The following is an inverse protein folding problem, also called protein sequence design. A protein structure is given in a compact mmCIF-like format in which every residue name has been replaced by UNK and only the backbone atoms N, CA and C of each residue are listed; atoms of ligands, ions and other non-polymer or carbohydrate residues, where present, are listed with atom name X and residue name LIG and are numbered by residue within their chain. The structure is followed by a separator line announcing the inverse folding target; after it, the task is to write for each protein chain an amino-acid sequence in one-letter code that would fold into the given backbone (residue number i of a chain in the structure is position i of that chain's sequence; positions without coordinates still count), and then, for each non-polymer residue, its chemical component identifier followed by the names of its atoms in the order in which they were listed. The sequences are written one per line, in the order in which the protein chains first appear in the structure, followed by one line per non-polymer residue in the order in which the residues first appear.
data_IF_927278948030
#
_entry.id   IF_927278948030
#
_cell.length_a   1.000
_cell.length_b   1.000
_cell.length_c   1.000
_cell.angle_alpha   90.00
_cell.angle_beta   90.00
_cell.angle_gamma   90.00
#
_symmetry.space_group_name_H-M   'P 1'
#
loop_
_entity.id
_entity.type
_entity.pdbx_description
1 polymer ?
#
# COMPACT_ATOMS: atom_id res chain seq x y z
N UNK A 1 -19.87 -39.73 -11.38
CA UNK A 1 -19.54 -38.76 -11.28
C UNK A 1 -19.83 -37.90 -9.70
N UNK A 2 -18.58 -37.94 -8.51
CA UNK A 2 -18.78 -36.90 -7.43
C UNK A 2 -18.56 -35.80 -7.32
N UNK A 3 -19.65 -34.61 -6.76
CA UNK A 3 -19.00 -33.38 -6.93
C UNK A 3 -17.75 -33.23 -5.30
N UNK A 4 -17.04 -32.77 -6.05
CA UNK A 4 -16.19 -32.18 -4.80
C UNK A 4 -16.12 -30.89 -4.55
N UNK A 5 -17.78 -30.23 -3.07
CA UNK A 5 -17.70 -29.20 -2.71
C UNK A 5 -16.74 -28.30 -2.18
N UNK A 6 -16.44 -27.04 -2.81
CA UNK A 6 -15.56 -25.97 -2.57
C UNK A 6 -14.85 -25.70 -1.49
N UNK A 7 -13.32 -25.99 -1.14
CA UNK A 7 -12.77 -25.52 -0.01
C UNK A 7 -12.89 -24.12 -0.30
N UNK A 8 -13.55 -23.48 -0.04
CA UNK A 8 -12.82 -21.98 0.69
C UNK A 8 -11.96 -22.30 1.48
N UNK A 9 -10.50 -21.76 0.78
CA UNK A 9 -9.14 -21.84 1.88
C UNK A 9 -9.42 -20.97 3.12
N UNK A 10 -9.23 -21.00 4.02
CA UNK A 10 -9.23 -20.49 5.52
C UNK A 10 -8.38 -19.26 4.92
N UNK A 11 -8.93 -17.58 5.49
CA UNK A 11 -8.45 -16.52 5.30
C UNK A 11 -6.85 -16.62 6.10
N UNK A 12 -6.24 -15.89 5.06
CA UNK A 12 -4.92 -15.61 5.52
C UNK A 12 -4.11 -15.41 7.16
N UNK A 13 -3.25 -15.67 8.24
CA UNK A 13 -3.55 -15.68 9.08
C UNK A 13 -3.30 -14.26 9.35
N UNK A 14 -2.39 -13.40 8.43
CA UNK A 14 -2.09 -11.74 8.41
C UNK A 14 -1.80 -11.63 6.74
N UNK A 15 -2.26 -9.95 6.82
CA UNK A 15 -1.78 -9.25 5.85
C UNK A 15 -1.41 -7.94 6.03
N UNK A 16 0.15 -7.61 5.52
CA UNK A 16 0.52 -7.07 5.35
C UNK A 16 0.24 -5.76 4.82
N UNK A 17 0.03 -4.98 4.84
CA UNK A 17 -0.45 -3.22 3.78
C UNK A 17 0.94 -2.33 3.69
N UNK A 18 1.77 -1.96 3.08
CA UNK A 18 2.60 -1.43 2.87
C UNK A 18 2.55 -0.39 1.90
N UNK A 19 2.51 0.88 2.74
CA UNK A 19 1.58 2.09 2.03
C UNK A 19 2.78 3.10 1.92
N UNK A 20 3.17 3.54 0.82
CA UNK A 20 4.59 4.09 0.73
C UNK A 20 3.52 5.42 -0.52
N UNK A 21 4.32 6.85 0.32
CA UNK A 21 3.97 7.78 -0.47
C UNK A 21 5.53 8.41 -0.95
N UNK A 22 5.71 9.13 -1.90
CA UNK A 22 7.00 9.83 -2.56
C UNK A 22 6.89 11.13 -3.39
N UNK A 23 7.03 12.21 -3.20
CA UNK A 23 7.38 13.67 -3.98
C UNK A 23 8.83 13.61 -4.39
N UNK A 24 8.59 15.05 -5.52
CA UNK A 24 9.56 15.20 -5.53
C UNK A 24 11.20 15.42 -5.13
N UNK A 25 10.37 15.82 -3.63
CA UNK A 25 11.33 16.54 -2.54
C UNK A 25 12.00 15.09 -1.56
N UNK A 26 11.00 13.79 -2.13
CA UNK A 26 11.02 13.20 -1.22
C UNK A 26 12.78 12.27 -1.22
N UNK A 27 13.39 12.21 -0.37
CA UNK A 27 14.95 11.54 -0.57
C UNK A 27 14.88 9.72 0.02
N UNK A 28 13.72 9.32 0.70
CA UNK A 28 13.52 8.30 0.95
C UNK A 28 13.43 6.98 -0.21
N UNK A 29 12.70 7.45 -1.15
CA UNK A 29 12.43 6.58 -2.33
C UNK A 29 13.62 5.30 -2.27
N UNK A 30 15.01 6.10 -2.34
CA UNK A 30 15.96 5.14 -2.76
C UNK A 30 15.78 3.92 -1.37
N UNK A 31 15.86 4.18 -0.56
CA UNK A 31 15.42 2.62 0.59
C UNK A 31 14.39 2.21 0.48
N UNK A 32 13.21 2.28 -0.07
CA UNK A 32 11.79 1.14 -0.32
C UNK A 32 12.21 0.34 -1.28
N UNK A 33 13.11 0.04 -2.08
CA UNK A 33 13.51 -0.96 -2.86
C UNK A 33 14.21 -2.00 -2.28
N UNK A 34 15.14 -1.31 -1.52
CA UNK A 34 16.05 -2.53 -0.48
C UNK A 34 15.36 -3.40 0.41
N UNK A 35 14.21 -2.65 0.61
CA UNK A 35 13.64 -3.10 1.86
C UNK A 35 12.54 -4.31 1.32
N UNK A 36 11.62 -3.92 0.18
CA UNK A 36 11.03 -4.60 -0.45
C UNK A 36 11.79 -5.93 -1.13
N UNK A 37 13.09 -5.75 -1.48
CA UNK A 37 13.87 -7.09 -2.18
C UNK A 37 14.25 -7.88 -0.51
N UNK A 38 13.98 -7.15 0.20
CA UNK A 38 14.72 -8.38 2.03
C UNK A 38 13.45 -8.97 1.87
N UNK A 39 12.13 -8.27 2.22
CA UNK A 39 11.04 -8.70 2.51
C UNK A 39 10.60 -9.78 1.31
N UNK A 40 10.85 -10.01 -0.26
CA UNK A 40 10.58 -10.72 -0.97
C UNK A 40 11.78 -12.14 -0.39
N UNK A 41 13.49 -11.47 -0.28
CA UNK A 41 14.37 -12.79 -0.08
C UNK A 41 13.92 -13.69 1.43
N UNK A 42 13.37 -13.25 2.15
CA UNK A 42 12.76 -13.75 2.99
C UNK A 42 11.95 -14.77 3.06
N UNK A 43 11.41 -14.93 1.96
CA UNK A 43 9.91 -15.71 1.64
C UNK A 43 8.79 -15.22 2.05
N UNK A 44 8.52 -14.21 2.98
CA UNK A 44 7.07 -13.55 3.56
C UNK A 44 6.65 -13.39 2.38
N UNK A 45 5.42 -13.66 2.35
CA UNK A 45 4.21 -13.44 1.45
C UNK A 45 4.39 -14.60 0.26
N UNK A 46 5.39 -15.18 0.53
CA UNK A 46 5.46 -16.63 -0.02
C UNK A 46 4.99 -18.26 0.50
N UNK A 47 4.14 -17.84 1.46
CA UNK A 47 3.01 -18.58 2.41
C UNK A 47 1.84 -18.25 1.84
N UNK A 48 0.88 -18.94 1.89
CA UNK A 48 -0.20 -18.87 2.09
C UNK A 48 -0.84 -18.09 3.30
N UNK A 49 -0.06 -18.40 4.40
CA UNK A 49 -1.14 -17.93 5.51
C UNK A 49 -0.30 -16.25 5.13
N UNK A 50 0.07 -15.77 4.98
CA UNK A 50 0.66 -14.47 5.12
C UNK A 50 0.40 -13.66 3.88
N UNK A 51 -0.20 -12.79 3.45
CA UNK A 51 0.16 -11.74 2.23
C UNK A 51 0.54 -10.41 2.87
N UNK A 52 1.19 -10.20 1.97
CA UNK A 52 1.67 -8.71 1.81
C UNK A 52 1.51 -7.99 0.41
N UNK A 53 0.26 -7.03 0.63
CA UNK A 53 0.10 -5.72 0.07
C UNK A 53 0.82 -4.24 -0.62
N UNK A 54 1.35 -4.02 -1.27
CA UNK A 54 2.39 -3.00 -1.13
C UNK A 54 1.26 -1.86 -2.31
N UNK A 55 0.78 -0.61 -1.79
CA UNK A 55 1.34 0.48 -2.52
C UNK A 55 1.70 1.48 -2.75
N UNK A 56 2.84 1.57 -3.74
CA UNK A 56 3.53 2.97 -4.16
C UNK A 56 3.04 4.15 -4.34
N UNK A 57 2.92 5.44 -4.18
CA UNK A 57 2.44 6.66 -5.23
C UNK A 57 3.35 7.76 -5.37
N UNK A 58 3.68 7.98 -6.49
CA UNK A 58 4.49 8.75 -6.53
C UNK A 58 3.83 10.02 -7.12
N UNK A 59 4.31 11.69 -6.85
CA UNK A 59 3.69 12.64 -7.43
C UNK A 59 4.71 12.83 -8.79
N UNK A 60 6.04 12.55 -8.48
CA UNK A 60 7.29 12.42 -10.07
C UNK A 60 8.00 11.21 -9.40
N UNK A 61 8.74 10.87 -10.73
CA UNK A 61 10.33 10.52 -10.32
C UNK A 61 10.18 8.65 -10.22
N UNK A 62 9.13 7.71 -10.46
CA UNK A 62 8.73 6.23 -10.09
C UNK A 62 9.22 5.51 -11.41
N UNK A 63 9.75 5.83 -12.00
CA UNK A 63 9.62 5.15 -13.40
C UNK A 63 10.44 4.25 -13.24
N UNK A 64 12.29 4.39 -12.68
CA UNK A 64 13.26 3.95 -12.84
C UNK A 64 13.09 2.96 -11.17
N UNK A 65 12.25 2.86 -10.52
CA UNK A 65 11.95 2.19 -9.23
C UNK A 65 10.33 0.75 -9.62
N UNK A 66 9.79 1.67 -10.52
CA UNK A 66 8.79 0.46 -11.08
C UNK A 66 9.45 -0.45 -12.09
N UNK A 67 10.18 0.12 -12.79
CA UNK A 67 11.25 -1.14 -13.33
C UNK A 67 12.02 -2.12 -12.70
N UNK A 68 12.79 -0.98 -12.14
CA UNK A 68 13.26 -2.44 -10.64
C UNK A 68 12.23 -3.47 -10.16
N UNK A 69 11.14 -2.90 -10.42
CA UNK A 69 10.29 -4.16 -9.20
C UNK A 69 9.30 -4.72 -10.39
N UNK A 70 9.51 -4.67 -11.60
CA UNK A 70 8.91 -5.61 -13.21
C UNK A 70 7.78 -5.33 -13.05
N UNK A 71 7.48 -4.12 -12.59
CA UNK A 71 5.68 -3.58 -12.65
C UNK A 71 5.59 -2.28 -14.15
N UNK A 72 5.98 -2.56 -15.09
CA UNK A 72 5.81 -1.40 -15.74
C UNK A 72 4.28 -2.10 -16.23
N UNK A 73 4.03 -0.18 -16.38
CA UNK A 73 1.88 -0.45 -16.56
C UNK A 73 2.18 0.82 -17.39
N UNK A 74 1.97 0.86 -18.16
CA UNK A 74 2.25 2.44 -19.74
C UNK A 74 0.64 2.93 -18.31
N UNK A 75 -0.16 2.60 -17.80
CA UNK A 75 -1.48 3.08 -17.74
C UNK A 75 -1.25 3.97 -15.96
N UNK A 76 -0.25 3.58 -15.12
CA UNK A 76 -0.34 4.07 -14.01
C UNK A 76 1.36 4.82 -13.88
N UNK A 77 1.91 5.46 -14.66
CA UNK A 77 3.11 6.09 -14.65
C UNK A 77 3.47 6.87 -13.28
N UNK A 78 2.79 6.68 -11.97
CA UNK A 78 3.07 7.45 -10.89
C UNK A 78 2.37 6.46 -9.74
N UNK A 79 1.90 5.56 -9.88
CA UNK A 79 1.21 4.27 -9.15
C UNK A 79 1.56 2.94 -9.05
N UNK A 80 1.83 1.93 -8.23
CA UNK A 80 1.72 0.50 -8.53
C UNK A 80 1.34 0.04 -7.03
N UNK A 81 0.12 -0.79 -6.95
CA UNK A 81 -0.35 -1.90 -6.36
C UNK A 81 0.17 -3.46 -6.54
N UNK A 82 0.74 -3.95 -5.78
CA UNK A 82 1.33 -5.20 -6.23
C UNK A 82 1.44 -5.82 -4.74
N UNK A 83 1.37 -7.45 -5.01
CA UNK A 83 1.66 -8.44 -4.53
C UNK A 83 2.81 -8.77 -4.21
N UNK A 84 3.52 -9.22 -2.95
CA UNK A 84 4.91 -10.28 -2.60
C UNK A 84 4.16 -11.63 -2.72
N UNK A 85 4.47 -12.50 -3.94
CA UNK A 85 3.59 -13.86 -3.68
C UNK A 85 4.89 -14.47 -4.46
N UNK A 86 5.50 -15.67 -3.34
CA UNK A 86 6.61 -17.21 -3.82
C UNK A 86 7.76 -15.97 -4.25
N UNK A 87 8.44 -14.77 -3.48
CA UNK A 87 9.73 -14.14 -4.18
C UNK A 87 9.36 -13.25 -5.10
N UNK A 88 8.42 -13.41 -5.73
CA UNK A 88 8.04 -12.36 -7.01
C UNK A 88 7.35 -11.30 -6.37
N UNK A 89 7.30 -10.21 -7.44
CA UNK A 89 5.81 -9.01 -7.52
C UNK A 89 5.49 -9.38 -8.25
N UNK A 90 4.06 -9.13 -7.83
CA UNK A 90 2.48 -9.21 -8.51
C UNK A 90 2.03 -7.97 -9.01
N UNK A 91 1.72 -7.70 -9.83
CA UNK A 91 0.93 -6.99 -10.32
C UNK A 91 -0.67 -7.22 -9.87
N UNK A 92 -1.63 -5.92 -8.89
CA UNK A 92 -2.85 -6.71 -8.98
C UNK A 92 -3.83 -6.05 -9.41
N UNK A 93 -4.26 -6.58 -9.78
CA UNK A 93 -6.15 -6.15 -10.65
C UNK A 93 -6.93 -5.00 -10.01
N UNK A 94 -7.77 -4.68 -10.58
CA UNK A 94 -9.11 -3.77 -10.05
C UNK A 94 -8.67 -2.44 -9.32
N UNK A 95 -6.68 -2.26 -9.77
CA UNK A 95 -6.74 -0.58 -9.26
C UNK A 95 -7.18 0.35 -9.77
N UNK A 96 -7.74 0.11 -10.90
CA UNK A 96 -8.64 1.42 -11.94
C UNK A 96 -10.20 1.68 -10.84
N UNK A 97 -10.21 1.34 -9.63
CA UNK A 97 -11.28 1.86 -8.79
C UNK A 97 -10.66 2.79 -7.66
N UNK A 98 -9.47 2.85 -7.47
CA UNK A 98 -8.43 3.97 -6.71
C UNK A 98 -8.37 4.75 -7.66
N UNK A 99 -9.41 6.21 -7.43
CA UNK A 99 -9.17 7.32 -7.88
C UNK A 99 -7.99 7.63 -7.42
N UNK A 100 -7.21 8.11 -7.84
CA UNK A 100 -6.22 9.01 -8.18
C UNK A 100 -6.03 10.40 -7.28
N UNK A 101 -7.72 10.37 -8.05
CA UNK A 101 -8.06 12.67 -7.21
C UNK A 101 -8.30 12.26 -5.78
N UNK A 102 -7.99 12.88 -5.22
CA UNK A 102 -8.02 12.76 -3.72
C UNK A 102 -7.39 13.56 -3.03
N UNK A 103 -6.75 13.47 -1.27
CA UNK A 103 -6.04 13.89 -0.36
C UNK A 103 -5.59 12.54 0.32
N UNK A 104 -4.29 12.75 0.63
CA UNK A 104 -3.55 11.59 1.02
C UNK A 104 -4.37 10.23 2.24
N UNK A 105 -4.98 11.07 2.89
CA UNK A 105 -6.06 10.18 3.54
C UNK A 105 -7.52 9.84 2.89
N UNK A 106 -8.10 10.28 2.08
CA UNK A 106 -8.71 9.55 1.08
C UNK A 106 -8.04 8.27 0.17
N UNK A 107 -7.30 8.01 -0.01
CA UNK A 107 -6.28 7.42 -0.83
C UNK A 107 -5.89 5.96 0.36
N UNK A 108 -5.43 6.56 1.02
CA UNK A 108 -5.12 5.41 2.61
C UNK A 108 -6.55 4.91 2.95
N UNK A 109 -7.71 5.42 2.86
CA UNK A 109 -8.79 4.93 3.67
C UNK A 109 -8.82 3.72 2.46
N UNK A 110 -8.88 4.04 1.27
CA UNK A 110 -8.96 2.96 -0.16
C UNK A 110 -8.33 1.74 -0.19
N UNK A 111 -7.01 2.35 -0.06
CA UNK A 111 -6.33 1.21 0.34
C UNK A 111 -6.94 0.67 1.40
N UNK A 112 -6.88 0.73 2.70
CA UNK A 112 -7.00 -0.38 3.85
C UNK A 112 -8.14 -1.03 3.22
N UNK A 113 -9.11 -0.38 2.37
CA UNK A 113 -10.74 -0.90 1.92
C UNK A 113 -10.56 -2.11 1.10
N UNK A 114 -9.57 -1.80 0.15
CA UNK A 114 -9.15 -3.01 -0.62
C UNK A 114 -8.68 -4.15 -0.02
N UNK A 115 -7.40 -3.82 0.92
CA UNK A 115 -6.70 -4.84 1.32
C UNK A 115 -7.56 -5.58 2.19
N UNK A 116 -8.92 -5.27 3.29
CA UNK A 116 -9.10 -5.87 4.09
C UNK A 116 -10.73 -6.85 3.11
N UNK A 117 -10.61 -6.12 1.96
CA UNK A 117 -11.66 -6.93 0.88
C UNK A 117 -11.23 -8.05 0.24
N UNK A 118 -10.13 -7.61 -0.54
CA UNK A 118 -9.42 -8.17 -1.30
C UNK A 118 -8.02 -9.86 -1.12
N UNK A 119 -7.55 -9.02 0.35
CA UNK A 119 -6.50 -9.50 0.64
C UNK A 119 -7.36 -10.41 2.46
N UNK A 120 -8.11 -10.98 2.93
CA UNK A 120 -9.06 -10.75 3.89
C UNK A 120 -8.43 -11.86 5.00
N UNK A 121 -7.79 -11.67 6.23
CA UNK A 121 -6.88 -12.38 7.23
C UNK A 121 -7.39 -12.01 8.56
N UNK A 122 -7.16 -13.40 9.30
CA UNK A 122 -7.36 -13.02 10.44
C UNK A 122 -6.58 -11.81 11.28
N UNK A 123 -5.43 -11.08 11.51
CA UNK A 123 -4.82 -9.75 11.15
C UNK A 123 -4.36 -9.76 10.17
N UNK A 124 -4.34 -8.10 10.95
CA UNK A 124 -3.68 -6.48 9.59
C UNK A 124 -3.01 -6.04 10.61
N UNK A 125 -1.54 -5.96 9.43
CA UNK A 125 -0.34 -4.62 10.20
C UNK A 125 -0.60 -3.53 9.29
N UNK A 126 -0.30 -2.42 9.19
CA UNK A 126 -0.40 -1.56 8.20
C UNK A 126 1.39 -0.45 8.42
N UNK A 127 1.93 -0.59 7.45
CA UNK A 127 3.41 0.41 8.11
C UNK A 127 3.06 1.36 6.47
N UNK A 128 3.69 2.44 7.60
CA UNK A 128 3.54 3.86 6.17
C UNK A 128 5.21 3.71 5.90
N UNK A 129 5.45 4.43 5.01
CA UNK A 129 6.81 4.26 4.34
C UNK A 129 6.95 6.03 3.67
N UNK A 130 7.49 7.46 4.59
CA UNK A 130 7.35 8.40 4.03
C UNK A 130 8.21 9.01 5.31
N UNK A 131 8.57 10.15 5.08
CA UNK A 131 8.92 11.15 6.01
C UNK A 131 7.81 11.35 7.12
N UNK A 132 8.04 11.35 8.37
CA UNK A 132 7.49 11.86 9.63
C UNK A 132 7.95 12.69 10.46
N UNK A 133 6.93 13.38 10.81
CA UNK A 133 7.17 14.96 11.92
C UNK A 133 6.22 14.18 13.45
N UNK A 134 6.15 13.11 13.72
CA UNK A 134 5.62 12.84 14.93
C UNK A 134 4.15 13.32 14.39
N UNK A 135 3.60 14.06 15.45
CA UNK A 135 2.07 14.63 16.05
C UNK A 135 2.20 15.78 14.72
N UNK A 136 2.49 15.78 14.17
CA UNK A 136 2.49 16.55 12.97
C UNK A 136 2.13 15.84 11.57
N UNK A 137 2.86 14.69 11.84
CA UNK A 137 1.95 13.61 11.10
C UNK A 137 2.50 12.87 9.88
N UNK A 138 2.19 12.19 8.97
CA UNK A 138 2.80 11.71 7.76
C UNK A 138 2.86 12.06 6.54
N UNK A 139 3.52 12.41 5.90
CA UNK A 139 4.05 13.06 4.22
C UNK A 139 4.12 14.39 4.60
N UNK A 140 5.69 15.31 4.15
CA UNK A 140 5.65 16.25 4.13
C UNK A 140 5.31 16.79 2.75
N UNK A 141 4.54 17.30 2.08
CA UNK A 141 4.45 17.61 0.83
C UNK A 141 5.44 19.43 0.70
N UNK A 142 6.43 19.12 0.31
CA UNK A 142 6.56 20.69 -0.69
C UNK A 142 6.61 20.95 -1.71
N UNK A 143 5.22 20.39 -2.55
CA UNK A 143 4.76 21.50 -3.81
C UNK A 143 5.70 23.45 -3.62
N UNK A 144 6.42 22.94 -4.97
CA UNK A 144 7.27 24.91 -4.75
C UNK A 144 5.88 25.73 -5.14
N UNK A 145 6.02 26.80 -4.62
CA UNK A 145 5.23 28.03 -4.83
C UNK A 145 4.08 28.07 -4.00
N UNK A 146 3.01 26.91 -3.75
CA UNK A 146 1.12 27.36 -3.25
C UNK A 146 1.69 26.55 -1.84
N UNK A 147 1.41 27.10 -0.67
CA UNK A 147 1.58 26.93 0.15
C UNK A 147 0.12 25.94 1.09
N UNK A 148 0.38 24.41 0.50
CA UNK A 148 -0.31 23.61 0.86
C UNK A 148 0.12 22.30 1.45
N UNK A 149 0.49 22.45 2.50
CA UNK A 149 1.14 21.13 2.94
C UNK A 149 0.25 20.25 3.83
N UNK A 150 0.26 19.36 2.60
CA UNK A 150 -1.12 18.42 3.06
C UNK A 150 -0.53 17.14 3.49
N UNK A 151 0.21 17.43 5.06
CA UNK A 151 0.42 16.62 6.12
C UNK A 151 -1.04 15.80 6.63
N UNK A 152 -0.84 14.55 6.14
CA UNK A 152 -1.82 13.50 7.07
C UNK A 152 -1.77 13.99 9.01
N UNK A 153 -2.28 14.90 9.42
CA UNK A 153 -1.95 15.32 10.76
C UNK A 153 -2.22 13.52 11.41
N UNK A 154 -2.18 13.37 12.31
CA UNK A 154 -2.26 12.59 13.40
C UNK A 154 -4.05 12.57 13.71
N UNK A 155 -4.63 13.87 13.83
CA UNK A 155 -6.41 13.47 13.95
C UNK A 155 -6.59 12.62 12.55
N UNK A 156 -6.15 12.95 11.33
CA UNK A 156 -6.88 12.56 9.80
C UNK A 156 -6.64 10.96 9.63
N UNK A 157 -4.83 10.61 10.38
CA UNK A 157 -4.83 9.30 10.92
C UNK A 157 -5.97 8.89 11.58
N UNK A 158 -6.03 9.20 12.84
CA UNK A 158 -7.03 8.69 13.91
C UNK A 158 -8.28 8.55 13.07
N UNK A 159 -8.92 9.53 12.98
CA UNK A 159 -10.02 9.23 11.77
C UNK A 159 -10.50 8.13 10.87
N UNK A 160 -9.31 7.60 10.28
CA UNK A 160 -9.23 6.73 9.16
C UNK A 160 -9.07 5.35 10.19
N UNK A 161 -8.56 5.03 11.40
CA UNK A 161 -8.99 4.42 12.41
C UNK A 161 -9.89 4.13 12.91
N UNK A 162 -10.89 5.11 13.49
CA UNK A 162 -12.10 5.28 14.46
C UNK A 162 -13.08 5.15 13.63
N UNK A 163 -13.46 5.72 12.01
CA UNK A 163 -14.41 5.50 11.62
C UNK A 163 -14.67 3.68 11.00
N UNK A 164 -13.63 3.07 10.79
CA UNK A 164 -13.92 1.14 10.70
C UNK A 164 -13.92 0.98 12.32
N UNK A 165 -13.82 0.76 13.30
CA UNK A 165 -13.81 0.25 14.50
C UNK A 165 -15.71 0.10 14.25
N UNK A 166 -16.40 1.11 14.07
CA UNK A 166 -17.53 0.88 14.05
C UNK A 166 -18.52 0.34 13.19
N UNK A 167 -18.15 0.30 12.26
CA UNK A 167 -18.65 -0.36 11.18
C UNK A 167 -18.38 -2.06 10.46
N UNK A 168 -17.83 -3.04 11.62
CA UNK A 168 -17.65 -3.82 11.50
C UNK A 168 -18.05 -4.85 12.82
N UNK A 169 -19.07 -3.97 13.67
CA UNK A 169 -19.69 -4.45 14.34
C UNK A 169 -21.32 -4.08 14.33
#
# INVERSE_FOLDING_TARGET
MKSVEGGEGLPAAWTFMLYAVFDSSTSVEQYLLPDLEQIRASGVGGDSRINVLTLIECTVGCATLFEALNLQNERFENQALFTITHGEYAAVGGFESFSIRGDVGTRLSAFIEYSLKELPAENFALILFDHVNGWFGFRQDTASASRVVSTMTCTSLKVVYTLKVLSLI
#
